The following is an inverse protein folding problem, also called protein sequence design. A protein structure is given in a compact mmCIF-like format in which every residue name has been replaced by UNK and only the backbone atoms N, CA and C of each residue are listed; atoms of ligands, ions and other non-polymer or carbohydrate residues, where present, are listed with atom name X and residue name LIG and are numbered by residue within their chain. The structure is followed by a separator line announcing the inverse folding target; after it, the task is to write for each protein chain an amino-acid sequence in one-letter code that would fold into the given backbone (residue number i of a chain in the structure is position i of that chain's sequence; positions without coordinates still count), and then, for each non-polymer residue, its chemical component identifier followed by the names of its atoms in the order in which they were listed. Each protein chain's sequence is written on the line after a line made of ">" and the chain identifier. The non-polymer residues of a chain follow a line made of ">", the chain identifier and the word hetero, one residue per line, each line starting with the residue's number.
data_IF_692142644196
#
_entry.id   IF_692142644196
#
_cell.length_a   1.000
_cell.length_b   1.000
_cell.length_c   1.000
_cell.angle_alpha   90.00
_cell.angle_beta   90.00
_cell.angle_gamma   90.00
#
_symmetry.space_group_name_H-M   'P 1'
#
loop_
_entity.id
_entity.type
_entity.pdbx_description
1 polymer ?
#
# COMPACT_ATOMS: atom_id res chain seq x y z
N UNK A 1 13.19 -29.96 17.03
CA UNK A 1 11.80 -30.71 16.42
C UNK A 1 10.78 -30.53 17.03
N UNK A 2 10.11 -29.30 17.06
CA UNK A 2 8.34 -29.57 17.43
C UNK A 2 7.72 -29.37 16.23
N UNK A 3 7.06 -30.46 15.92
CA UNK A 3 5.86 -29.85 15.16
C UNK A 3 4.96 -29.51 15.16
N UNK A 4 5.04 -28.25 14.42
CA UNK A 4 4.43 -26.95 14.29
C UNK A 4 2.90 -27.00 12.80
N UNK A 5 2.02 -28.03 13.77
CA UNK A 5 1.18 -27.71 12.39
C UNK A 5 0.32 -26.78 12.51
N UNK A 6 0.95 -25.65 11.26
CA UNK A 6 -0.32 -24.70 11.28
C UNK A 6 -1.47 -25.26 11.22
N UNK A 7 -2.64 -25.06 11.53
CA UNK A 7 -3.83 -25.74 11.50
C UNK A 7 -4.39 -24.62 10.16
N UNK A 8 -3.98 -25.68 9.14
CA UNK A 8 -5.27 -24.92 7.45
C UNK A 8 -6.46 -24.80 7.62
N UNK A 9 -6.60 -23.12 7.20
CA UNK A 9 -7.86 -22.87 7.28
C UNK A 9 -8.88 -23.29 6.54
N UNK A 10 -9.84 -23.95 6.82
CA UNK A 10 -10.86 -24.18 5.41
C UNK A 10 -11.36 -22.98 5.08
N UNK A 11 -11.82 -23.04 3.65
CA UNK A 11 -12.70 -22.00 2.78
C UNK A 11 -13.91 -21.60 4.24
N UNK A 12 -14.58 -20.77 3.51
CA UNK A 12 -15.69 -20.15 4.83
C UNK A 12 -16.35 -20.63 4.81
N UNK A 13 -16.74 -21.33 6.32
CA UNK A 13 -17.79 -22.05 6.02
C UNK A 13 -18.96 -21.59 6.57
N UNK A 14 -19.45 -20.25 6.42
CA UNK A 14 -20.55 -19.58 6.58
C UNK A 14 -20.31 -18.22 5.20
N UNK A 15 -21.38 -18.03 4.99
CA UNK A 15 -22.17 -16.53 4.88
C UNK A 15 -21.32 -15.34 5.37
N UNK A 16 -20.95 -15.28 6.47
CA UNK A 16 -20.71 -14.03 7.48
C UNK A 16 -19.05 -14.14 6.75
N UNK A 17 -18.88 -15.19 7.05
CA UNK A 17 -17.10 -15.65 6.40
C UNK A 17 -16.47 -15.13 5.31
N UNK A 18 -17.70 -15.67 4.56
CA UNK A 18 -17.47 -15.00 2.64
C UNK A 18 -17.24 -13.81 2.58
N UNK A 19 -18.43 -13.11 3.13
CA UNK A 19 -18.54 -11.65 3.09
C UNK A 19 -16.97 -10.54 3.61
N UNK A 20 -16.44 -10.99 4.75
CA UNK A 20 -15.45 -10.84 5.29
C UNK A 20 -14.21 -10.99 4.39
N UNK A 21 -14.02 -12.39 3.75
CA UNK A 21 -13.16 -12.94 2.70
C UNK A 21 -12.92 -11.87 1.57
N UNK A 22 -14.29 -11.36 1.18
CA UNK A 22 -14.99 -10.54 -0.22
C UNK A 22 -14.10 -9.44 0.12
N UNK A 23 -14.19 -9.08 1.20
CA UNK A 23 -14.08 -7.53 1.84
C UNK A 23 -12.56 -7.49 2.52
N UNK A 24 -12.04 -8.47 2.19
CA UNK A 24 -10.17 -8.42 2.51
C UNK A 24 -9.78 -8.69 1.23
N UNK A 25 -10.28 -9.20 0.25
CA UNK A 25 -10.04 -9.47 -0.97
C UNK A 25 -9.07 -10.81 -1.26
N UNK A 26 -9.42 -11.67 0.04
CA UNK A 26 -8.98 -12.95 -0.31
C UNK A 26 -9.15 -13.88 -1.59
N UNK A 27 -8.97 -14.80 -2.33
CA UNK A 27 -8.73 -15.43 -2.82
C UNK A 27 -9.71 -16.62 -2.67
N UNK A 28 -9.58 -17.05 -1.01
CA UNK A 28 -10.79 -17.80 -0.62
C UNK A 28 -12.43 -17.44 -1.09
N UNK A 29 -12.60 -16.43 -1.01
CA UNK A 29 -14.23 -15.95 -1.88
C UNK A 29 -14.76 -16.40 -3.04
N UNK A 30 -13.17 -16.48 -3.91
CA UNK A 30 -13.49 -17.63 -5.10
C UNK A 30 -13.58 -18.38 -5.14
N UNK A 31 -12.48 -19.28 -4.19
CA UNK A 31 -12.68 -20.63 -4.00
C UNK A 31 -14.18 -21.68 -3.77
N UNK A 32 -14.62 -20.23 -2.60
CA UNK A 32 -15.26 -20.58 -2.00
C UNK A 32 -17.35 -20.75 -3.03
N UNK A 33 -16.95 -20.10 -3.84
CA UNK A 33 -18.06 -19.55 -5.07
C UNK A 33 -18.07 -20.80 -5.85
N UNK A 34 -16.69 -21.44 -6.39
CA UNK A 34 -16.74 -22.30 -7.32
C UNK A 34 -17.14 -23.62 -6.54
N UNK A 35 -16.90 -24.06 -5.41
CA UNK A 35 -17.20 -25.42 -4.49
C UNK A 35 -18.30 -24.97 -3.91
N UNK A 36 -18.64 -23.76 -3.56
CA UNK A 36 -20.25 -23.79 -2.78
C UNK A 36 -21.25 -24.65 -3.58
N UNK A 37 -22.13 -25.39 -2.87
CA UNK A 37 -23.62 -25.51 -3.61
C UNK A 37 -24.61 -24.38 -2.83
N UNK A 38 -24.46 -23.83 -2.13
CA UNK A 38 -25.15 -21.86 -2.10
C UNK A 38 -25.15 -21.48 -2.79
N UNK A 39 -26.41 -21.06 -3.33
CA UNK A 39 -26.17 -20.00 -4.19
C UNK A 39 -25.76 -18.57 -3.45
N UNK A 40 -25.44 -17.80 -4.56
CA UNK A 40 -24.43 -17.42 -4.15
C UNK A 40 -25.04 -15.56 -3.98
N UNK A 41 -25.17 -15.17 -2.98
CA UNK A 41 -25.97 -13.21 -2.50
C UNK A 41 -25.64 -12.74 -3.60
N UNK A 42 -26.23 -12.69 -4.98
CA UNK A 42 -25.86 -11.75 -6.09
C UNK A 42 -26.08 -10.19 -5.43
N UNK A 43 -26.39 -9.53 -4.77
CA UNK A 43 -26.64 -8.37 -4.40
C UNK A 43 -25.91 -7.70 -3.63
N UNK A 44 -24.99 -8.70 -2.87
CA UNK A 44 -23.38 -8.62 -2.14
C UNK A 44 -22.45 -8.63 -3.06
N UNK A 45 -22.46 -9.79 -3.72
CA UNK A 45 -21.29 -9.47 -4.52
C UNK A 45 -21.71 -8.29 -6.08
N UNK A 46 -22.65 -7.93 -6.34
CA UNK A 46 -23.34 -6.53 -7.31
C UNK A 46 -22.47 -5.53 -6.13
N UNK A 47 -22.94 -5.16 -5.38
CA UNK A 47 -22.56 -4.13 -4.02
C UNK A 47 -20.69 -4.08 -4.48
N UNK A 48 -20.23 -5.55 -3.67
CA UNK A 48 -18.55 -5.30 -4.30
C UNK A 48 -18.06 -5.17 -5.38
N UNK A 49 -18.92 -5.46 -6.23
CA UNK A 49 -18.54 -5.31 -7.73
C UNK A 49 -18.41 -3.19 -8.16
N UNK A 50 -19.42 -2.81 -7.59
CA UNK A 50 -19.87 -0.99 -7.49
C UNK A 50 -18.93 -0.25 -6.46
N UNK A 51 -18.48 -0.92 -5.57
CA UNK A 51 -17.54 -0.42 -4.66
C UNK A 51 -16.28 -0.70 -4.64
N UNK A 52 -15.55 0.00 -4.33
CA UNK A 52 -14.22 -0.23 -4.18
C UNK A 52 -13.76 -0.27 -2.31
N UNK A 53 -13.99 -1.43 -1.91
CA UNK A 53 -13.76 -1.78 -0.75
C UNK A 53 -12.03 -2.26 -0.45
N UNK A 54 -11.18 -1.73 -0.91
CA UNK A 54 -9.89 -1.84 -0.46
C UNK A 54 -10.04 -0.57 0.61
N UNK A 55 -9.08 -1.13 1.41
CA UNK A 55 -9.02 -0.78 3.00
C UNK A 55 -8.52 0.69 3.02
N UNK A 56 -7.41 0.93 2.39
CA UNK A 56 -6.08 1.56 2.57
C UNK A 56 -6.22 2.39 0.75
N UNK A 57 -7.41 3.03 0.19
CA UNK A 57 -7.57 3.30 -0.84
C UNK A 57 -6.00 4.26 -1.33
N UNK A 58 -5.11 4.86 -0.68
CA UNK A 58 -3.96 5.91 -0.99
C UNK A 58 -2.60 5.04 -1.48
N UNK A 59 -3.12 3.61 -0.84
CA UNK A 59 -1.69 2.69 -0.99
C UNK A 59 -2.29 1.01 -2.03
N UNK A 60 -3.78 1.29 -1.76
CA UNK A 60 -4.33 -0.46 -3.02
C UNK A 60 -4.97 0.19 -3.55
N UNK A 61 -4.06 -0.58 -4.91
CA UNK A 61 -5.01 -0.41 -6.63
C UNK A 61 -6.69 -0.90 -6.59
N UNK A 62 -7.07 -0.55 -7.90
CA UNK A 62 -8.49 -1.13 -7.74
C UNK A 62 -8.39 -2.57 -7.49
N UNK A 63 -9.94 -3.07 -7.37
CA UNK A 63 -9.91 -4.68 -7.08
C UNK A 63 -10.88 -5.14 -8.34
N UNK A 64 -10.42 -4.13 -9.47
CA UNK A 64 -11.05 -5.22 -10.52
C UNK A 64 -11.02 -6.57 -11.21
N UNK A 65 -9.63 -6.82 -11.24
CA UNK A 65 -9.17 -7.90 -11.06
C UNK A 65 -9.73 -9.12 -10.45
N UNK A 66 -9.51 -8.81 -9.10
CA UNK A 66 -10.58 -10.16 -7.84
C UNK A 66 -12.25 -9.92 -8.37
N UNK A 67 -12.70 -8.82 -8.94
CA UNK A 67 -14.18 -8.84 -8.65
C UNK A 67 -14.23 -9.31 -9.98
N UNK A 68 -13.72 -9.36 -11.12
CA UNK A 68 -13.38 -10.19 -12.50
C UNK A 68 -13.24 -11.87 -11.96
N UNK A 69 -12.50 -12.26 -11.13
CA UNK A 69 -12.67 -13.68 -11.00
C UNK A 69 -13.80 -14.20 -9.70
N UNK A 70 -14.43 -13.03 -9.20
CA UNK A 70 -15.17 -13.56 -8.38
C UNK A 70 -16.62 -13.56 -9.13
N UNK A 71 -16.90 -12.78 -10.21
CA UNK A 71 -17.45 -12.77 -11.23
C UNK A 71 -18.11 -14.27 -11.85
N UNK A 72 -17.04 -14.41 -12.13
CA UNK A 72 -16.75 -15.82 -13.08
C UNK A 72 -17.19 -17.14 -12.34
N UNK A 73 -16.37 -17.00 -10.61
CA UNK A 73 -16.66 -17.94 -10.19
C UNK A 73 -17.91 -18.33 -9.70
N UNK A 74 -18.89 -17.04 -9.84
CA UNK A 74 -20.18 -17.15 -9.68
C UNK A 74 -21.03 -18.18 -10.63
N UNK A 75 -20.07 -18.33 -11.86
CA UNK A 75 -21.10 -19.31 -12.85
C UNK A 75 -22.13 -18.12 -13.75
N UNK A 76 -22.17 -16.96 -13.51
CA UNK A 76 -23.38 -15.83 -13.52
C UNK A 76 -23.24 -14.50 -14.14
N UNK A 77 -22.25 -15.03 -15.27
CA UNK A 77 -21.54 -13.04 -15.76
C UNK A 77 -22.64 -12.77 -16.36
N UNK A 78 -23.65 -13.03 -16.81
CA UNK A 78 -25.13 -12.73 -17.66
C UNK A 78 -25.85 -12.29 -16.87
N UNK A 79 -25.90 -12.10 -15.23
CA UNK A 79 -26.60 -11.47 -14.58
C UNK A 79 -25.76 -10.09 -13.98
N UNK A 80 -24.20 -9.96 -13.69
CA UNK A 80 -23.27 -8.95 -13.51
C UNK A 80 -23.50 -7.68 -14.54
N UNK A 81 -22.93 -8.69 -15.75
CA UNK A 81 -22.49 -7.65 -17.03
C UNK A 81 -22.92 -6.66 -17.87
N UNK A 82 -24.32 -6.64 -17.66
CA UNK A 82 -25.84 -6.02 -17.83
C UNK A 82 -25.42 -4.77 -16.54
N UNK A 83 -25.47 -5.45 -15.19
CA UNK A 83 -26.07 -4.11 -14.20
C UNK A 83 -24.73 -3.25 -14.07
N UNK A 84 -23.35 -4.26 -14.32
CA UNK A 84 -22.18 -3.16 -14.29
C UNK A 84 -22.18 -1.68 -15.23
N UNK A 85 -22.85 -2.50 -16.57
CA UNK A 85 -23.06 -1.78 -17.71
C UNK A 85 -24.31 -0.28 -17.48
N UNK A 86 -25.25 -0.63 -16.93
CA UNK A 86 -26.00 0.13 -16.73
C UNK A 86 -25.71 1.30 -15.30
N UNK A 87 -24.73 0.58 -14.28
CA UNK A 87 -24.31 1.62 -13.32
C UNK A 87 -23.32 2.33 -13.82
N UNK A 88 -22.37 2.40 -15.04
CA UNK A 88 -21.25 2.90 -15.79
C UNK A 88 -22.26 4.32 -16.47
N UNK A 89 -22.98 4.15 -17.03
CA UNK A 89 -24.23 4.90 -18.42
C UNK A 89 -24.89 5.31 -17.14
N UNK A 90 -25.10 5.27 -15.79
CA UNK A 90 -25.76 5.87 -15.21
C UNK A 90 -24.74 6.83 -14.47
N UNK A 91 -23.43 6.76 -14.43
CA UNK A 91 -22.59 7.54 -13.43
C UNK A 91 -22.61 7.79 -12.05
N UNK A 92 -23.40 6.57 -11.24
CA UNK A 92 -23.82 6.13 -10.12
C UNK A 92 -22.92 5.77 -9.32
N UNK A 93 -21.53 5.20 -9.86
CA UNK A 93 -20.72 4.69 -9.27
C UNK A 93 -20.09 5.08 -8.00
N UNK A 94 -19.92 7.07 -8.17
CA UNK A 94 -19.13 8.03 -7.73
C UNK A 94 -17.74 7.49 -7.26
N UNK A 95 -16.84 7.45 -6.62
CA UNK A 95 -15.52 7.27 -6.33
C UNK A 95 -15.04 5.80 -6.63
N UNK A 96 -16.09 4.81 -7.24
CA UNK A 96 -15.61 3.75 -7.55
C UNK A 96 -15.93 3.49 -8.70
N UNK A 97 -16.24 4.43 -10.00
CA UNK A 97 -16.11 4.68 -11.15
C UNK A 97 -14.73 3.99 -11.96
N UNK A 98 -13.11 4.14 -11.84
CA UNK A 98 -12.72 3.56 -11.94
C UNK A 98 -12.12 1.93 -12.11
N UNK A 99 -12.78 1.65 -10.49
CA UNK A 99 -13.03 0.30 -10.53
C UNK A 99 -13.64 -0.59 -11.51
N UNK A 100 -15.02 0.05 -11.32
CA UNK A 100 -15.94 -0.37 -12.16
C UNK A 100 -15.83 -0.51 -14.12
N UNK A 101 -15.03 0.66 -14.67
CA UNK A 101 -15.12 0.85 -15.78
C UNK A 101 -13.43 -0.49 -15.83
N UNK A 102 -12.61 -0.17 -15.40
CA UNK A 102 -11.39 -1.33 -15.55
C UNK A 102 -12.24 -2.80 -14.82
N UNK A 103 -13.21 -3.10 -14.26
CA UNK A 103 -14.15 -4.67 -13.99
C UNK A 103 -14.79 -5.09 -15.48
N UNK A 104 -15.51 -4.04 -16.07
CA UNK A 104 -16.11 -4.23 -17.54
C UNK A 104 -15.06 -4.22 -18.28
N UNK A 105 -14.08 -3.62 -18.43
CA UNK A 105 -12.83 -4.07 -19.49
C UNK A 105 -12.34 -4.86 -19.44
N UNK A 106 -11.93 -5.57 -18.32
CA UNK A 106 -11.85 -7.29 -18.38
C UNK A 106 -12.70 -7.79 -18.47
N UNK A 107 -14.14 -7.88 -18.22
CA UNK A 107 -15.02 -8.45 -18.95
C UNK A 107 -15.16 -8.46 -20.34
N UNK A 108 -15.09 -7.26 -20.86
CA UNK A 108 -15.38 -7.47 -22.25
C UNK A 108 -14.56 -8.13 -23.50
N UNK A 109 -13.21 -9.06 -22.67
CA UNK A 109 -13.24 -9.87 -23.67
C UNK A 109 -13.92 -10.86 -23.50
N UNK A 110 -14.52 -11.37 -22.99
CA UNK A 110 -15.68 -12.41 -22.98
C UNK A 110 -17.39 -12.23 -23.58
N UNK A 111 -17.34 -10.83 -23.68
CA UNK A 111 -18.39 -10.18 -23.78
C UNK A 111 -18.91 -9.11 -24.73
N UNK A 112 -18.59 -9.07 -25.78
CA UNK A 112 -18.67 -8.30 -26.94
C UNK A 112 -19.34 -6.59 -26.67
N UNK A 113 -20.75 -6.82 -26.40
CA UNK A 113 -21.68 -5.53 -25.65
C UNK A 113 -21.03 -4.88 -24.99
N UNK A 114 -19.79 -5.28 -24.16
CA UNK A 114 -19.26 -4.85 -22.76
C UNK A 114 -17.90 -3.85 -23.85
N UNK A 115 -17.54 -4.51 -24.48
CA UNK A 115 -16.30 -3.58 -25.54
C UNK A 115 -17.06 -2.06 -25.89
N UNK A 116 -18.00 -2.26 -26.94
CA UNK A 116 -18.59 -1.44 -28.07
C UNK A 116 -19.04 -0.24 -26.82
N UNK A 117 -19.94 -0.78 -25.42
CA UNK A 117 -20.02 0.09 -24.73
C UNK A 117 -19.36 1.02 -23.78
N UNK A 118 -18.12 0.40 -23.15
CA UNK A 118 -16.79 1.04 -23.10
C UNK A 118 -16.74 2.42 -23.77
N UNK A 119 -16.14 1.91 -24.95
CA UNK A 119 -16.03 3.12 -26.06
C UNK A 119 -17.48 3.97 -26.08
N UNK A 120 -18.20 4.26 -25.91
CA UNK A 120 -19.73 5.04 -26.21
C UNK A 120 -19.20 5.44 -25.08
N UNK A 121 -18.97 5.09 -23.56
CA UNK A 121 -18.87 5.73 -22.36
C UNK A 121 -17.46 6.76 -22.25
N UNK A 122 -17.09 6.23 -22.64
CA UNK A 122 -15.51 7.07 -23.13
C UNK A 122 -15.87 8.11 -24.23
N UNK A 123 -16.51 7.76 -25.33
CA UNK A 123 -16.57 9.08 -26.26
C UNK A 123 -17.65 10.09 -25.46
N UNK A 124 -18.27 9.74 -24.55
CA UNK A 124 -19.29 10.78 -24.03
C UNK A 124 -18.43 11.56 -22.83
N UNK A 125 -17.58 11.23 -22.25
CA UNK A 125 -17.24 11.66 -21.22
C UNK A 125 -15.46 11.38 -21.17
N UNK A 126 -14.35 11.91 -22.12
CA UNK A 126 -13.05 11.24 -22.00
C UNK A 126 -12.62 11.91 -21.08
N UNK A 127 -12.81 13.01 -20.60
CA UNK A 127 -12.00 13.77 -19.10
C UNK A 127 -12.45 12.92 -17.94
N UNK A 128 -13.97 12.09 -18.05
CA UNK A 128 -13.99 11.33 -15.97
C UNK A 128 -12.74 10.12 -16.41
N UNK A 129 -11.85 10.40 -15.75
CA UNK A 129 -10.61 9.35 -15.24
C UNK A 129 -9.70 9.25 -16.27
N UNK A 130 -9.25 10.23 -17.35
CA UNK A 130 -9.06 10.19 -18.33
C UNK A 130 -7.45 8.94 -18.63
N UNK A 131 -6.94 8.81 -17.55
CA UNK A 131 -5.84 7.53 -17.51
C UNK A 131 -5.93 6.14 -17.61
N UNK A 132 -7.45 6.33 -16.56
CA UNK A 132 -8.12 4.57 -16.08
C UNK A 132 -8.78 4.94 -17.34
N UNK A 133 -9.49 5.44 -17.66
CA UNK A 133 -10.44 5.14 -19.03
C UNK A 133 -9.67 4.27 -20.09
N UNK A 134 -8.46 5.47 -20.14
CA UNK A 134 -7.89 4.94 -21.63
C UNK A 134 -7.13 3.72 -21.24
N UNK A 135 -6.53 3.45 -20.32
CA UNK A 135 -5.76 2.18 -19.66
C UNK A 135 -6.57 1.05 -19.96
N UNK A 136 -7.32 1.16 -19.89
CA UNK A 136 -8.79 -0.15 -19.80
C UNK A 136 -8.82 -0.30 -21.37
N UNK A 137 -9.33 0.86 -22.36
CA UNK A 137 -8.98 0.80 -23.66
C UNK A 137 -8.05 0.00 -24.49
N UNK A 138 -6.82 0.35 -24.04
CA UNK A 138 -5.23 -0.03 -24.08
C UNK A 138 -5.40 -1.49 -23.85
N UNK A 139 -6.10 -1.54 -22.67
CA UNK A 139 -6.20 -3.14 -22.49
C UNK A 139 -6.77 -4.05 -22.94
N UNK A 140 -7.76 -3.24 -23.67
CA UNK A 140 -8.77 -4.02 -24.66
C UNK A 140 -8.22 -4.29 -26.29
N UNK A 141 -7.94 -3.38 -26.45
CA UNK A 141 -7.42 -3.01 -28.18
C UNK A 141 -5.90 -2.51 -28.65
N UNK A 142 -5.08 -2.62 -27.34
CA UNK A 142 -3.38 -2.22 -27.64
C UNK A 142 -3.71 -0.89 -27.73
N UNK A 143 -2.82 -0.10 -28.70
CA UNK A 143 -2.57 0.76 -29.60
C UNK A 143 -3.54 1.71 -29.86
N UNK A 144 -4.28 0.94 -30.64
CA UNK A 144 -5.85 1.28 -31.14
C UNK A 144 -6.79 2.19 -30.10
N UNK A 145 -6.94 0.99 -29.23
CA UNK A 145 -7.77 1.70 -28.05
C UNK A 145 -6.81 3.09 -27.21
N UNK A 146 -5.22 3.19 -27.16
CA UNK A 146 -4.67 4.22 -26.94
C UNK A 146 -4.51 5.66 -28.31
N UNK A 147 -5.16 5.47 -29.43
CA UNK A 147 -5.02 6.01 -30.63
C UNK A 147 -6.91 6.42 -30.25
N UNK A 148 -7.89 5.84 -30.53
CA UNK A 148 -9.46 6.50 -29.79
C UNK A 148 -8.99 7.35 -28.49
N UNK A 149 -8.34 6.60 -27.24
CA UNK A 149 -8.28 7.68 -26.35
C UNK A 149 -7.84 9.06 -26.80
N UNK A 150 -6.63 9.10 -27.11
CA UNK A 150 -5.75 10.84 -28.01
C UNK A 150 -6.81 11.23 -28.24
N UNK A 151 -7.65 10.56 -29.86
CA UNK A 151 -9.07 11.39 -30.40
C UNK A 151 -9.55 12.09 -29.68
N UNK A 152 -9.98 11.42 -28.48
CA UNK A 152 -11.25 11.98 -27.38
C UNK A 152 -10.94 13.00 -27.08
N UNK A 153 -9.38 13.06 -26.62
CA UNK A 153 -8.66 14.12 -25.65
C UNK A 153 -8.34 15.44 -26.79
N UNK A 154 -8.14 15.30 -28.09
CA UNK A 154 -8.08 15.90 -29.20
C UNK A 154 -9.17 16.99 -29.25
N UNK A 155 -10.53 16.29 -29.25
CA UNK A 155 -12.10 17.02 -29.64
C UNK A 155 -12.27 17.56 -28.43
N UNK A 156 -11.96 17.09 -27.17
CA UNK A 156 -11.84 18.00 -25.74
C UNK A 156 -10.73 18.19 -24.98
N UNK A 157 -9.64 19.23 -25.65
CA UNK A 157 -8.78 19.51 -25.05
C UNK A 157 -8.28 19.46 -23.18
N UNK A 158 -7.70 19.13 -22.63
CA UNK A 158 -7.31 19.07 -21.15
C UNK A 158 -7.18 20.84 -20.94
N UNK A 159 -7.51 20.74 -19.53
CA UNK A 159 -6.58 22.04 -18.86
C UNK A 159 -5.00 21.65 -18.38
N UNK A 160 -4.22 21.96 -18.32
CA UNK A 160 -2.98 22.15 -17.95
C UNK A 160 -2.81 21.54 -16.56
N UNK A 161 -3.68 20.85 -15.39
CA UNK A 161 -3.68 20.29 -14.71
C UNK A 161 -3.71 19.15 -14.90
N UNK A 162 -4.92 18.50 -15.97
CA UNK A 162 -4.74 17.35 -16.06
C UNK A 162 -4.08 16.60 -17.23
N UNK A 163 -3.17 17.20 -17.59
CA UNK A 163 -1.64 16.77 -18.41
C UNK A 163 -0.88 15.69 -17.57
N UNK A 164 -0.60 15.85 -16.62
CA UNK A 164 0.07 14.38 -15.85
C UNK A 164 -0.26 13.69 -16.03
N UNK A 165 -1.91 12.99 -16.57
CA UNK A 165 -2.30 11.57 -16.66
C UNK A 165 -1.88 11.00 -18.11
N UNK A 166 -1.52 12.34 -18.80
CA UNK A 166 -1.21 11.88 -20.38
C UNK A 166 0.33 11.25 -19.77
N UNK A 167 0.96 12.44 -19.42
CA UNK A 167 2.62 11.90 -19.70
C UNK A 167 3.05 10.99 -18.50
N UNK A 168 1.94 10.06 -17.80
CA UNK A 168 1.47 8.89 -16.72
C UNK A 168 1.15 8.28 -17.90
N UNK A 169 0.13 7.94 -18.29
CA UNK A 169 0.10 6.58 -19.49
C UNK A 169 0.80 6.48 -20.75
N UNK A 170 1.57 8.05 -21.23
CA UNK A 170 2.52 7.96 -22.14
C UNK A 170 3.79 7.10 -21.48
N UNK A 171 4.18 7.30 -20.32
CA UNK A 171 5.30 5.88 -19.66
C UNK A 171 5.17 5.10 -19.33
N UNK A 172 3.80 4.35 -18.99
CA UNK A 172 3.39 3.36 -19.03
C UNK A 172 3.41 2.58 -20.41
N UNK A 173 2.85 3.41 -21.38
CA UNK A 173 2.61 2.48 -22.45
C UNK A 173 4.01 2.17 -23.22
N UNK A 174 5.31 3.26 -22.74
CA UNK A 174 6.32 2.81 -23.11
C UNK A 174 7.16 1.85 -22.51
N UNK A 175 6.35 1.67 -21.54
CA UNK A 175 7.29 0.18 -20.47
C UNK A 175 6.26 -1.14 -20.89
N UNK A 176 5.11 -1.09 -21.24
CA UNK A 176 4.03 -1.83 -21.53
C UNK A 176 4.73 -2.77 -23.00
N UNK A 177 4.94 -1.73 -23.90
CA UNK A 177 4.97 -2.13 -25.74
C UNK A 177 6.43 -1.89 -26.05
N UNK A 178 7.69 -1.08 -25.24
CA UNK A 178 8.86 -0.83 -25.36
C UNK A 178 8.47 0.71 -26.07
N UNK A 179 9.76 1.27 -25.67
CA UNK A 179 10.11 2.93 -26.58
C UNK A 179 9.77 2.73 -28.07
N UNK A 180 10.63 2.12 -28.68
CA UNK A 180 10.79 1.83 -29.57
C UNK A 180 9.87 1.29 -31.53
N UNK A 181 8.89 0.12 -30.27
CA UNK A 181 7.42 0.27 -30.72
C UNK A 181 6.50 1.32 -30.81
N UNK A 182 6.81 1.97 -29.44
CA UNK A 182 5.45 3.41 -29.59
C UNK A 182 6.09 4.32 -30.28
N UNK A 183 7.54 4.72 -30.82
CA UNK A 183 8.26 5.80 -31.65
C UNK A 183 7.52 5.03 -32.98
N UNK A 184 7.42 4.34 -33.75
CA UNK A 184 6.92 3.52 -34.71
C UNK A 184 5.32 3.82 -34.84
N UNK A 185 4.73 3.45 -34.22
CA UNK A 185 3.21 3.70 -33.74
C UNK A 185 3.03 4.88 -33.62
N UNK A 186 3.32 6.09 -33.08
CA UNK A 186 2.98 7.23 -33.12
C UNK A 186 3.80 8.18 -34.52
N UNK A 187 4.73 7.66 -35.00
CA UNK A 187 5.32 7.50 -36.32
C UNK A 187 4.44 7.84 -37.13
N UNK A 188 3.19 6.30 -37.77
CA UNK A 188 2.39 5.77 -38.64
C UNK A 188 0.87 6.80 -37.94
N UNK A 189 0.93 7.15 -36.64
CA UNK A 189 -0.28 7.59 -36.50
C UNK A 189 -0.06 9.45 -36.86
N UNK A 190 0.62 9.61 -36.59
CA UNK A 190 1.45 11.12 -37.04
C UNK A 190 1.37 11.24 -38.18
N UNK A 191 1.28 10.39 -39.24
CA UNK A 191 1.20 10.86 -40.80
C UNK A 191 -0.44 10.92 -41.31
N UNK A 192 -0.93 10.46 -40.43
CA UNK A 192 -2.39 10.48 -40.71
C UNK A 192 -3.35 11.04 -40.15
N UNK A 193 -3.26 12.05 -38.96
CA UNK A 193 -3.43 13.18 -38.50
C UNK A 193 -2.33 14.22 -37.68
N UNK A 194 -2.75 15.37 -38.27
CA UNK A 194 -1.60 16.52 -37.62
C UNK A 194 -1.75 16.80 -35.96
N UNK A 195 -3.19 16.65 -35.57
CA UNK A 195 -3.46 17.04 -34.72
C UNK A 195 -3.13 16.19 -33.59
N UNK A 196 -2.72 14.47 -34.00
CA UNK A 196 -1.94 13.61 -33.35
C UNK A 196 -0.33 14.06 -32.72
N UNK A 197 -0.35 14.65 -33.91
CA UNK A 197 1.42 15.14 -33.92
C UNK A 197 1.51 16.15 -32.71
N UNK A 198 0.39 17.18 -32.70
CA UNK A 198 0.41 18.70 -31.93
C UNK A 198 0.23 18.12 -30.55
N UNK A 199 -0.55 17.12 -30.25
CA UNK A 199 -1.17 16.91 -28.82
C UNK A 199 0.47 16.13 -28.69
N UNK A 200 1.26 14.94 -29.03
CA UNK A 200 2.25 14.37 -28.57
C UNK A 200 3.17 15.24 -28.12
N UNK A 201 3.56 16.41 -29.16
CA UNK A 201 4.63 17.14 -28.71
C UNK A 201 4.09 17.75 -27.33
N UNK A 202 2.87 18.48 -27.10
CA UNK A 202 2.78 19.07 -26.15
C UNK A 202 3.01 18.10 -24.62
N UNK A 203 2.37 16.89 -24.80
CA UNK A 203 2.51 15.65 -23.46
C UNK A 203 4.29 15.85 -23.95
N UNK A 204 5.23 15.59 -24.52
CA UNK A 204 6.79 15.56 -24.56
C UNK A 204 7.09 16.88 -23.88
N UNK A 205 6.42 17.97 -24.28
CA UNK A 205 7.15 19.27 -23.51
C UNK A 205 6.92 19.21 -22.19
N UNK A 206 5.59 18.74 -21.95
CA UNK A 206 5.10 19.14 -20.21
C UNK A 206 6.37 18.08 -19.61
N UNK A 207 6.13 16.80 -20.70
CA UNK A 207 7.32 15.23 -19.42
C UNK A 207 8.49 15.93 -19.27
N UNK A 208 9.46 16.81 -20.40
CA UNK A 208 10.86 17.77 -20.24
C UNK A 208 10.74 18.73 -19.18
N UNK A 209 9.67 19.34 -18.94
CA UNK A 209 8.98 20.78 -18.02
C UNK A 209 9.45 19.98 -16.56
N UNK A 210 8.53 18.85 -16.41
CA UNK A 210 8.20 18.37 -15.20
C UNK A 210 9.45 17.71 -14.77
N UNK A 211 10.52 16.94 -15.72
CA UNK A 211 11.60 16.39 -15.52
C UNK A 211 12.65 17.50 -14.83
N UNK A 212 12.86 18.79 -15.52
CA UNK A 212 13.54 19.73 -15.46
C UNK A 212 13.31 20.49 -14.28
N UNK A 213 12.10 20.64 -13.95
CA UNK A 213 11.34 20.92 -12.63
C UNK A 213 11.43 19.92 -11.05
N UNK A 214 11.52 18.74 -11.66
CA UNK A 214 11.97 17.64 -10.16
C UNK A 214 14.08 17.84 -10.16
N UNK A 215 14.47 18.31 -11.48
CA UNK A 215 15.59 18.06 -11.41
C UNK A 215 16.25 19.62 -10.62
N UNK A 216 16.08 20.68 -10.80
CA UNK A 216 16.10 21.95 -10.42
C UNK A 216 15.53 22.34 -8.98
N UNK A 217 15.04 21.00 -8.19
CA UNK A 217 14.68 21.21 -6.76
C UNK A 217 15.95 21.33 -5.96
N UNK A 218 16.17 21.75 -4.95
CA UNK A 218 17.83 21.74 -4.85
C UNK A 218 17.73 20.73 -4.22
N UNK A 219 18.38 20.40 -4.00
CA UNK A 219 19.03 19.36 -2.91
C UNK A 219 18.78 19.83 -1.80
N UNK A 220 18.05 19.49 -1.14
CA UNK A 220 18.39 19.26 0.32
C UNK A 220 19.41 18.95 1.09
N UNK A 221 19.77 20.26 1.73
CA UNK A 221 21.15 20.46 2.25
C UNK A 221 20.89 19.62 3.74
N UNK A 222 21.67 18.96 4.28
CA UNK A 222 21.90 18.34 5.78
C UNK A 222 21.66 20.17 6.37
N UNK A 223 20.34 19.89 7.54
CA UNK A 223 20.15 21.03 8.34
C UNK A 223 20.95 21.29 8.63
N UNK A 224 21.35 22.40 9.35
CA UNK A 224 22.21 22.97 10.40
C UNK A 224 21.69 22.84 11.73
N UNK A 225 22.47 22.18 12.90
CA UNK A 225 22.45 22.94 14.16
C UNK A 225 21.33 24.05 14.30
N UNK A 226 22.07 25.38 13.99
CA UNK A 226 21.65 26.37 13.84
C UNK A 226 19.85 26.45 12.99
N UNK A 227 19.51 25.91 12.15
CA UNK A 227 18.28 25.49 11.51
C UNK A 227 17.30 24.88 12.22
N UNK A 228 18.28 23.47 12.49
CA UNK A 228 16.90 22.92 13.41
C UNK A 228 16.33 23.18 14.61
N UNK A 229 17.05 24.03 15.42
CA UNK A 229 17.61 24.93 16.29
C UNK A 229 16.28 25.71 16.40
N UNK A 230 16.32 26.72 15.41
CA UNK A 230 15.23 27.70 15.34
C UNK A 230 13.80 27.24 15.23
N UNK A 231 13.93 25.75 14.37
CA UNK A 231 12.76 25.44 14.35
C UNK A 231 11.61 24.60 15.48
N UNK A 232 12.55 24.25 16.47
CA UNK A 232 11.91 23.80 17.54
C UNK A 232 11.03 24.29 17.97
N UNK A 233 10.53 25.53 17.77
CA UNK A 233 10.02 26.54 18.60
C UNK A 233 8.39 26.41 18.08
N UNK A 234 8.48 25.86 16.48
CA UNK A 234 7.70 26.45 15.42
C UNK A 234 6.44 25.83 15.85
N UNK A 235 5.41 26.64 16.04
CA UNK A 235 4.23 25.67 16.03
C UNK A 235 3.67 24.93 15.04
N UNK A 236 3.96 25.11 13.66
CA UNK A 236 3.75 23.76 12.66
C UNK A 236 4.40 22.82 12.47
N UNK A 237 5.74 22.64 13.09
CA UNK A 237 6.47 21.44 13.24
C UNK A 237 6.15 20.61 14.47
N UNK A 238 4.94 20.20 14.69
CA UNK A 238 4.98 19.40 15.67
C UNK A 238 5.16 17.50 15.57
N UNK A 239 4.90 17.37 14.24
CA UNK A 239 4.78 15.97 14.30
C UNK A 239 6.13 14.93 14.33
N UNK A 240 6.20 13.99 14.68
CA UNK A 240 7.13 12.95 15.21
C UNK A 240 7.88 12.01 13.85
N UNK A 241 7.31 12.02 12.96
CA UNK A 241 7.62 11.48 11.76
C UNK A 241 8.65 12.61 11.00
N UNK A 242 8.41 14.22 11.06
CA UNK A 242 8.91 15.20 10.09
C UNK A 242 10.04 15.12 11.11
N UNK A 243 10.36 14.97 13.09
CA UNK A 243 11.50 15.41 13.40
C UNK A 243 12.79 14.28 13.14
N UNK A 244 11.94 13.24 13.24
CA UNK A 244 12.68 11.41 13.00
C UNK A 244 13.74 11.82 11.59
N UNK A 245 12.67 12.03 10.53
CA UNK A 245 13.47 12.73 9.16
C UNK A 245 14.53 13.76 9.27
N UNK A 246 14.63 14.51 10.30
CA UNK A 246 15.46 15.28 10.21
C UNK A 246 16.69 14.98 11.14
N UNK A 247 16.52 14.62 12.00
CA UNK A 247 17.40 13.66 13.15
C UNK A 247 17.97 12.63 12.17
N UNK A 248 17.43 12.05 11.47
CA UNK A 248 18.17 10.80 10.35
C UNK A 248 19.57 11.70 9.37
N UNK A 249 19.41 13.10 9.26
CA UNK A 249 20.03 14.27 8.20
C UNK A 249 21.19 14.94 8.97
N UNK A 250 21.10 14.66 10.32
CA UNK A 250 21.86 15.47 11.28
C UNK A 250 23.59 15.04 11.19
N UNK A 251 24.33 16.17 11.22
CA UNK A 251 25.94 15.29 11.31
C UNK A 251 26.15 15.21 12.93
N UNK A 252 27.40 14.54 13.11
CA UNK A 252 27.76 14.26 14.79
C UNK A 252 27.76 15.49 15.16
N UNK A 253 28.43 16.42 14.80
CA UNK A 253 28.50 17.88 15.89
C UNK A 253 27.25 18.14 16.01
N UNK A 254 26.09 18.09 15.03
CA UNK A 254 24.21 19.03 15.54
C UNK A 254 23.99 17.69 16.40
N UNK A 255 24.25 16.47 16.40
CA UNK A 255 23.59 15.39 17.47
C UNK A 255 24.44 15.66 18.65
N UNK A 256 25.59 15.75 19.09
CA UNK A 256 26.17 15.97 19.95
C UNK A 256 26.11 17.34 20.56
N UNK A 257 25.62 18.61 20.01
CA UNK A 257 24.51 19.46 20.68
C UNK A 257 23.55 19.57 21.55
N UNK A 258 22.48 18.78 20.40
CA UNK A 258 21.44 18.53 20.81
C UNK A 258 20.73 17.63 21.49
N UNK A 259 21.90 16.46 21.51
CA UNK A 259 21.94 15.49 22.74
C UNK A 259 22.43 16.77 24.63
N UNK A 260 23.66 17.43 24.43
CA UNK A 260 23.46 18.40 25.58
C UNK A 260 22.16 19.11 25.72
N UNK A 261 21.41 19.69 24.71
CA UNK A 261 20.55 20.32 25.00
C UNK A 261 19.23 19.79 25.63
N UNK A 262 19.34 18.69 25.47
CA UNK A 262 17.89 17.61 25.52
C UNK A 262 18.53 17.43 27.12
N UNK A 263 19.72 17.13 27.72
CA UNK A 263 19.93 16.81 29.18
C UNK A 263 19.68 17.88 29.69
N UNK A 264 19.25 18.70 29.15
CA UNK A 264 19.20 20.58 30.21
C UNK A 264 17.71 20.85 30.20
N UNK A 265 16.64 20.80 28.99
CA UNK A 265 15.83 21.50 28.70
C UNK A 265 14.79 20.84 29.79
N UNK A 266 13.95 21.29 30.24
CA UNK A 266 12.40 22.03 31.38
C UNK A 266 11.33 21.76 30.24
N UNK A 267 11.12 22.63 28.81
CA UNK A 267 10.16 22.61 28.45
C UNK A 267 9.64 20.96 27.90
N UNK A 268 8.34 20.44 28.54
CA UNK A 268 8.23 19.11 27.83
C UNK A 268 8.02 19.03 26.31
N UNK A 269 7.44 20.31 25.72
CA UNK A 269 7.09 20.37 24.11
C UNK A 269 8.56 20.17 23.52
N UNK A 270 9.12 20.91 23.96
CA UNK A 270 11.15 21.22 23.38
C UNK A 270 11.61 19.84 23.22
N UNK A 271 11.28 19.87 24.56
CA UNK A 271 12.06 18.22 24.90
C UNK A 271 11.71 16.88 24.02
N UNK A 272 10.09 16.67 24.02
CA UNK A 272 9.63 16.05 22.88
C UNK A 272 10.28 15.96 21.68
N UNK A 273 10.65 17.09 21.30
CA UNK A 273 10.99 17.40 19.77
C UNK A 273 12.07 16.96 19.56
N UNK A 274 13.30 17.47 20.73
CA UNK A 274 14.82 17.00 20.83
C UNK A 274 14.45 15.79 20.73
N UNK A 275 13.64 14.69 21.58
CA UNK A 275 14.22 13.35 21.59
C UNK A 275 13.42 13.19 20.80
N UNK A 276 12.45 13.20 19.68
CA UNK A 276 12.00 12.57 18.48
C UNK A 276 13.07 13.11 17.49
N UNK A 277 14.31 13.61 17.63
CA UNK A 277 15.42 13.63 16.48
C UNK A 277 16.38 12.73 16.69
N UNK A 278 16.62 11.55 17.65
CA UNK A 278 17.23 10.54 18.06
C UNK A 278 16.14 9.33 17.76
N UNK A 279 14.84 9.72 17.39
CA UNK A 279 14.37 7.88 16.91
C UNK A 279 14.38 7.52 15.65
N UNK A 280 15.54 7.74 14.90
CA UNK A 280 16.15 7.20 13.63
C UNK A 280 17.85 7.35 13.86
N UNK A 281 18.20 8.25 15.12
CA UNK A 281 19.80 8.35 14.95
C UNK A 281 19.89 8.10 16.51
N UNK A 282 21.47 7.20 16.56
CA UNK A 282 21.54 6.57 17.81
C UNK A 282 21.88 7.95 18.90
N UNK A 283 21.63 7.94 19.97
CA UNK A 283 21.72 8.92 21.00
C UNK A 283 23.29 8.59 21.47
N UNK A 284 24.03 10.11 20.74
CA UNK A 284 25.48 10.13 21.06
C UNK A 284 26.21 10.16 22.45
N UNK A 285 25.34 9.87 23.48
CA UNK A 285 25.72 10.17 25.24
C UNK A 285 24.93 9.31 25.80
N UNK A 286 25.56 8.71 27.09
CA UNK A 286 24.64 8.17 28.02
C UNK A 286 23.20 7.96 27.65
N UNK A 287 22.71 6.77 27.52
CA UNK A 287 21.47 6.66 27.59
C UNK A 287 20.19 6.82 28.60
N UNK A 288 20.80 6.51 29.94
CA UNK A 288 20.56 6.50 31.24
C UNK A 288 19.05 7.72 31.31
N UNK A 289 19.80 8.72 31.15
CA UNK A 289 18.63 9.75 31.05
C UNK A 289 17.29 9.39 29.94
N UNK A 290 17.52 8.96 28.87
CA UNK A 290 16.21 8.79 28.30
C UNK A 290 15.37 7.48 29.18
N UNK A 291 16.42 6.48 29.92
CA UNK A 291 15.40 5.74 30.06
C UNK A 291 14.70 5.94 31.39
N UNK A 292 14.66 6.99 32.15
CA UNK A 292 14.64 7.61 33.13
C UNK A 292 13.20 8.43 32.49
N UNK A 293 13.24 9.49 31.36
CA UNK A 293 12.01 10.43 30.68
C UNK A 293 11.04 8.86 29.96
N UNK A 294 11.37 7.89 29.77
CA UNK A 294 10.90 7.00 29.33
C UNK A 294 9.70 6.45 30.37
N UNK A 295 9.86 6.79 32.18
CA UNK A 295 8.89 6.37 32.93
C UNK A 295 8.14 7.67 33.86
N UNK A 296 8.43 8.87 32.59
CA UNK A 296 8.06 10.19 33.25
C UNK A 296 6.52 10.04 33.22
N UNK A 297 5.76 11.05 34.11
CA UNK A 297 4.63 10.81 34.21
C UNK A 297 3.62 11.78 33.15
N UNK A 298 4.56 12.39 32.75
CA UNK A 298 3.80 13.11 31.17
C UNK A 298 3.57 12.27 29.77
N UNK A 299 2.86 11.72 29.96
CA UNK A 299 2.77 10.25 28.37
C UNK A 299 3.63 10.91 27.57
N UNK A 300 3.19 12.38 26.68
CA UNK A 300 3.85 12.41 25.81
C UNK A 300 5.04 12.71 25.66
N UNK A 301 5.98 12.88 26.66
CA UNK A 301 7.62 12.78 26.75
C UNK A 301 7.87 11.72 27.12
N UNK A 302 7.43 10.38 27.82
CA UNK A 302 7.40 8.89 27.61
C UNK A 302 7.64 8.74 26.82
N UNK A 303 6.60 8.64 25.99
CA UNK A 303 6.74 8.35 24.21
C UNK A 303 7.61 8.47 23.68
N UNK A 304 7.84 10.16 23.78
CA UNK A 304 9.05 10.50 22.92
C UNK A 304 10.52 9.51 23.62
N UNK A 305 10.64 9.77 24.51
CA UNK A 305 11.97 8.98 25.04
C UNK A 305 11.92 7.32 24.63
N UNK A 306 10.54 6.71 24.54
CA UNK A 306 10.96 5.36 23.64
C UNK A 306 10.94 5.25 22.64
N UNK A 307 10.49 6.60 21.75
CA UNK A 307 10.87 6.68 20.70
C UNK A 307 12.08 6.73 20.20
N UNK A 308 12.81 7.71 21.33
CA UNK A 308 14.33 7.82 21.29
C UNK A 308 15.23 6.36 21.35
N UNK A 309 14.61 5.71 22.42
CA UNK A 309 15.91 4.78 22.94
C UNK A 309 15.52 3.52 21.71
N UNK A 310 14.53 3.70 20.45
CA UNK A 310 14.41 2.79 19.86
C UNK A 310 15.65 2.69 18.68
N UNK A 311 16.27 3.58 18.22
CA UNK A 311 17.47 3.66 17.46
C UNK A 311 18.74 2.86 18.24
N UNK A 312 19.16 2.42 19.81
CA UNK A 312 19.92 1.95 20.27
C UNK A 312 19.61 0.72 20.49
N UNK A 313 20.98 -0.12 20.52
CA UNK A 313 20.93 -1.48 20.59
C UNK A 313 21.07 -1.76 22.40
N UNK A 314 20.65 -1.83 23.15
CA UNK A 314 20.81 -2.44 24.86
C UNK A 314 19.75 -3.02 25.25
N UNK A 315 20.20 -4.30 26.10
CA UNK A 315 19.19 -5.01 26.85
C UNK A 315 18.20 -4.46 27.50
N UNK A 316 18.41 -3.37 28.25
CA UNK A 316 17.10 -2.36 29.33
C UNK A 316 16.21 -1.56 28.09
N UNK A 317 16.30 -1.41 26.71
CA UNK A 317 15.87 -1.18 25.78
C UNK A 317 14.41 -2.47 25.26
N UNK A 318 14.86 -3.78 25.50
CA UNK A 318 14.21 -4.91 25.38
C UNK A 318 13.34 -4.48 26.11
N UNK A 319 13.75 -4.59 27.56
CA UNK A 319 13.08 -5.01 28.67
C UNK A 319 12.29 -4.29 28.56
N UNK A 320 12.26 -3.01 28.54
CA UNK A 320 11.76 -1.24 28.46
C UNK A 320 10.21 -1.76 27.56
N UNK A 321 10.55 -2.38 26.32
CA UNK A 321 9.79 -2.56 25.06
C UNK A 321 8.77 -3.54 25.83
N UNK A 322 9.22 -5.03 26.37
CA UNK A 322 8.66 -6.19 26.60
C UNK A 322 7.68 -5.57 27.89
N UNK A 323 8.10 -4.68 29.00
CA UNK A 323 7.03 -4.07 29.85
C UNK A 323 6.33 -2.91 29.23
N UNK A 324 6.34 -2.22 28.52
CA UNK A 324 5.39 -1.50 27.70
C UNK A 324 4.35 -2.15 27.30
N UNK A 325 4.67 -3.47 26.40
CA UNK A 325 3.45 -4.41 25.62
C UNK A 325 3.03 -5.22 26.64
N UNK A 326 2.88 -5.14 27.83
CA UNK A 326 2.21 -5.58 28.76
C UNK A 326 1.39 -4.81 29.80
N UNK A 327 1.61 -3.39 29.75
CA UNK A 327 0.98 -2.59 30.55
C UNK A 327 0.02 -1.94 29.91
N UNK A 328 -0.60 -0.67 30.43
CA UNK A 328 -1.79 0.02 29.92
C UNK A 328 -1.28 1.25 29.11
N UNK A 329 0.14 1.15 28.92
CA UNK A 329 0.63 2.30 27.54
C UNK A 329 0.48 1.75 26.39
N UNK A 330 0.23 2.13 24.99
CA UNK A 330 0.59 2.60 24.11
C UNK A 330 1.24 1.11 23.65
N UNK A 331 1.26 -0.28 23.35
CA UNK A 331 1.70 -1.37 23.04
C UNK A 331 2.19 -0.98 21.72
N UNK A 332 2.42 -0.66 20.86
CA UNK A 332 3.14 -0.35 19.28
C UNK A 332 4.62 0.34 19.91
N UNK A 333 4.43 1.72 20.77
CA UNK A 333 5.95 1.82 20.88
C UNK A 333 6.81 1.33 22.00
N UNK A 334 6.41 -0.37 22.98
CA UNK A 334 7.02 -1.29 23.26
C UNK A 334 7.44 -2.18 21.66
N UNK A 335 6.39 -2.81 21.12
CA UNK A 335 6.76 -3.11 19.91
C UNK A 335 8.23 -2.75 19.10
N UNK A 336 7.90 -1.80 18.26
CA UNK A 336 8.99 -0.43 18.05
C UNK A 336 10.65 -0.86 18.83
N UNK A 337 10.55 -0.41 20.17
CA UNK A 337 11.74 -1.21 20.65
C UNK A 337 12.65 -2.66 20.65
N UNK A 338 12.40 -3.33 20.07
CA UNK A 338 12.56 -4.32 19.74
C UNK A 338 12.66 -4.49 18.32
N UNK A 339 12.98 -3.54 17.54
CA UNK A 339 13.54 -3.46 16.04
C UNK A 339 14.84 -4.47 15.72
N UNK A 340 15.94 -3.27 16.76
CA UNK A 340 17.29 -4.10 16.97
C UNK A 340 17.28 -4.49 18.26
N UNK A 341 16.53 -5.05 18.80
CA UNK A 341 17.06 -5.65 20.50
C UNK A 341 16.07 -6.56 20.39
N UNK A 342 15.31 -7.69 19.29
CA UNK A 342 14.56 -8.39 19.25
C UNK A 342 15.66 -10.08 19.99
N UNK A 343 15.19 -10.56 20.53
CA UNK A 343 15.48 -11.75 21.01
C UNK A 343 14.51 -12.96 20.87
N UNK A 344 14.92 -14.31 20.21
CA UNK A 344 14.38 -15.59 20.50
C UNK A 344 13.24 -15.53 21.47
N UNK A 345 11.96 -15.78 21.33
CA UNK A 345 11.32 -15.82 22.39
C UNK A 345 10.46 -14.75 22.19
N UNK A 346 10.38 -13.47 21.78
CA UNK A 346 9.91 -12.26 21.46
C UNK A 346 8.65 -12.41 20.78
N UNK A 347 8.91 -13.56 19.81
CA UNK A 347 7.61 -13.48 19.27
C UNK A 347 6.06 -14.05 19.47
N UNK A 348 6.27 -14.63 20.98
CA UNK A 348 5.47 -15.02 21.98
C UNK A 348 4.57 -13.69 22.28
N UNK A 349 5.04 -13.16 23.15
CA UNK A 349 4.62 -11.42 23.25
C UNK A 349 4.16 -10.68 21.87
N UNK A 350 4.41 -10.90 21.14
CA UNK A 350 4.20 -9.76 20.01
C UNK A 350 2.54 -10.75 19.07
N UNK A 351 2.45 -12.51 19.34
CA UNK A 351 1.60 -12.57 18.95
C UNK A 351 0.27 -12.71 19.91
N UNK A 352 0.57 -12.76 21.38
CA UNK A 352 -0.23 -12.65 22.15
C UNK A 352 -0.88 -11.02 22.39
N UNK A 353 0.20 -9.96 21.91
CA UNK A 353 -0.34 -8.43 22.01
C UNK A 353 -1.49 -8.40 20.41
N UNK A 354 -0.84 -9.41 19.47
CA UNK A 354 -1.47 -9.10 18.11
C UNK A 354 -2.92 -10.43 18.22
N UNK A 355 -3.09 -10.73 19.17
CA UNK A 355 -4.36 -12.01 19.04
C UNK A 355 -5.81 -11.33 20.11
N UNK A 356 -4.89 -10.14 20.66
CA UNK A 356 -5.99 -9.13 21.82
C UNK A 356 -6.21 -8.24 20.81
N UNK A 357 -5.54 -7.54 20.25
CA UNK A 357 -6.20 -6.54 19.11
C UNK A 357 -7.61 -7.02 17.81
N UNK A 358 -8.69 -5.43 17.74
CA UNK A 358 -9.81 -6.59 16.94
C UNK A 358 -10.41 -5.49 15.65
N UNK A 359 -9.73 -4.10 15.94
CA UNK A 359 -9.85 -3.24 14.88
C UNK A 359 -8.92 -3.33 14.06
N UNK A 360 -9.56 -2.72 12.64
CA UNK A 360 -8.15 -3.32 11.55
C UNK A 360 -7.51 -1.85 11.36
N UNK A 361 -7.42 -1.26 12.15
CA UNK A 361 -6.41 0.13 12.32
C UNK A 361 -5.28 -0.26 12.86
N UNK A 362 -5.47 -0.81 14.42
CA UNK A 362 -4.63 -1.44 14.70
C UNK A 362 -3.35 -2.37 14.31
N UNK A 363 -4.67 -3.29 13.92
CA UNK A 363 -3.57 -4.82 13.10
C UNK A 363 -2.58 -3.85 12.39
N UNK A 364 -2.76 -3.06 11.03
CA UNK A 364 -2.88 -2.54 10.21
C UNK A 364 -1.63 -1.79 10.65
N UNK A 365 -1.62 -1.14 11.68
CA UNK A 365 -0.67 -0.27 11.94
C UNK A 365 0.80 -1.24 12.71
N UNK A 366 0.07 -1.94 13.65
CA UNK A 366 1.26 -2.98 14.20
C UNK A 366 2.02 -3.96 13.30
N UNK A 367 1.39 -4.11 12.06
CA UNK A 367 1.78 -4.81 11.02
C UNK A 367 3.23 -4.57 10.10
N UNK A 368 3.25 -2.95 10.34
CA UNK A 368 4.55 -2.49 10.19
C UNK A 368 5.57 -2.67 11.07
N UNK A 369 5.27 -2.61 12.32
CA UNK A 369 5.94 -2.70 13.18
C UNK A 369 7.00 -4.35 13.14
N UNK A 370 5.84 -4.90 12.74
CA UNK A 370 6.39 -6.26 12.61
C UNK A 370 7.15 -6.53 11.58
N UNK A 371 6.94 -5.70 10.77
CA UNK A 371 7.86 -5.81 9.25
C UNK A 371 9.13 -5.31 9.52
N UNK A 372 9.15 -4.03 10.04
CA UNK A 372 10.46 -3.38 10.61
C UNK A 372 11.24 -4.51 11.39
N UNK A 373 10.90 -5.25 12.10
CA UNK A 373 11.52 -6.74 13.14
C UNK A 373 12.15 -7.38 12.50
N UNK A 374 10.85 -7.95 11.55
CA UNK A 374 10.84 -8.94 10.66
C UNK A 374 12.10 -9.01 9.67
N UNK A 375 12.65 -7.50 9.23
CA UNK A 375 13.64 -7.37 8.12
C UNK A 375 14.80 -7.42 8.69
N UNK A 376 15.35 -7.00 10.06
CA UNK A 376 16.18 -6.40 10.64
C UNK A 376 16.34 -7.94 11.44
N UNK A 377 15.47 -8.81 11.40
CA UNK A 377 15.36 -10.15 12.29
C UNK A 377 14.46 -11.33 11.84
N UNK A 378 14.75 -11.95 10.20
CA UNK A 378 14.12 -12.64 10.03
C UNK A 378 14.45 -14.16 9.93
N UNK A 379 13.43 -14.27 11.73
CA UNK A 379 13.82 -16.25 12.38
C UNK A 379 12.25 -16.59 12.21
N UNK A 380 12.15 -18.35 11.67
CA UNK A 380 11.36 -18.62 11.77
C UNK A 380 9.73 -18.66 12.66
N UNK A 381 10.14 -18.00 14.22
CA UNK A 381 9.04 -17.99 15.48
C UNK A 381 8.27 -16.56 14.45
N UNK A 382 8.30 -15.51 13.85
CA UNK A 382 7.71 -15.00 12.85
C UNK A 382 6.79 -15.60 12.06
N UNK A 383 6.32 -16.69 12.01
CA UNK A 383 5.75 -17.06 11.18
C UNK A 383 4.38 -17.03 11.65
N UNK A 384 4.29 -17.80 13.28
CA UNK A 384 2.25 -16.90 13.21
C UNK A 384 1.84 -15.89 13.50
N UNK A 385 3.24 -15.20 13.85
CA UNK A 385 2.59 -13.55 13.66
C UNK A 385 2.24 -12.70 12.28
N UNK A 386 3.00 -13.85 11.09
CA UNK A 386 2.75 -13.41 9.98
C UNK A 386 1.60 -14.02 9.22
N UNK A 387 1.49 -15.21 9.60
CA UNK A 387 0.02 -15.59 9.34
C UNK A 387 -1.47 -15.33 10.07
N UNK A 388 -1.14 -14.66 11.66
CA UNK A 388 -2.23 -13.91 11.72
C UNK A 388 -2.56 -12.80 11.25
N UNK A 389 -1.25 -11.97 10.93
CA UNK A 389 -1.12 -10.63 9.75
C UNK A 389 -1.83 -10.92 8.65
N UNK A 390 -2.20 -12.09 7.86
CA UNK A 390 -2.42 -13.24 6.58
C UNK A 390 -4.14 -12.87 6.62
N UNK A 391 -4.35 -13.41 8.08
CA UNK A 391 -5.86 -13.58 8.18
C UNK A 391 -6.93 -12.62 8.66
N UNK A 392 -6.31 -11.63 9.80
CA UNK A 392 -7.13 -10.92 9.98
C UNK A 392 -6.61 -9.23 9.25
N UNK A 393 -6.02 -9.12 8.42
CA UNK A 393 -5.50 -7.85 8.22
C UNK A 393 -6.47 -8.02 6.67
N UNK A 394 -6.96 -6.33 6.36
CA UNK A 394 -7.56 -5.54 5.71
C UNK A 394 -6.95 -5.41 4.26
N UNK A 395 -5.97 -4.53 4.37
CA UNK A 395 -5.31 -3.93 3.62
C UNK A 395 -4.54 -5.22 2.34
N UNK A 396 -4.92 -5.17 1.12
CA UNK A 396 -4.25 -5.92 0.20
C UNK A 396 -2.58 -6.04 -0.09
N UNK A 397 -2.56 -4.61 -0.09
CA UNK A 397 -0.76 -4.35 0.05
C UNK A 397 0.00 -5.08 1.15
N UNK A 398 -0.17 -4.34 2.29
CA UNK A 398 0.09 -5.14 3.51
C UNK A 398 0.14 -6.82 3.69
N UNK A 399 -0.99 -7.22 3.17
CA UNK A 399 -1.02 -9.05 3.17
C UNK A 399 0.10 -9.31 1.82
N UNK A 400 0.81 -8.61 1.09
CA UNK A 400 1.29 -8.49 0.14
C UNK A 400 2.76 -8.76 0.99
N UNK A 401 2.89 -7.94 1.67
CA UNK A 401 4.47 -7.69 2.47
C UNK A 401 3.98 -9.17 3.62
N UNK A 402 3.48 -9.21 4.33
CA UNK A 402 3.46 -10.95 4.99
C UNK A 402 3.70 -11.88 3.94
N UNK A 403 3.13 -12.12 2.50
CA UNK A 403 3.52 -13.14 1.71
C UNK A 403 5.15 -13.36 1.16
N UNK A 404 5.33 -12.36 0.85
CA UNK A 404 6.58 -11.92 0.37
C UNK A 404 7.22 -12.64 2.29
N UNK A 405 7.21 -12.16 3.13
CA UNK A 405 7.81 -12.58 4.28
C UNK A 405 7.61 -14.04 4.83
N UNK A 406 6.84 -14.70 4.92
CA UNK A 406 6.28 -15.98 4.47
C UNK A 406 7.23 -16.72 3.82
N UNK A 407 7.43 -16.28 2.31
CA UNK A 407 7.91 -17.15 1.19
C UNK A 407 9.74 -16.66 1.54
N UNK A 408 10.21 -15.94 2.21
CA UNK A 408 11.57 -16.07 3.09
C UNK A 408 11.65 -16.40 3.50
N UNK A 409 10.73 -17.01 4.28
CA UNK A 409 10.47 -18.12 5.76
C UNK A 409 10.23 -19.36 4.85
N UNK A 410 10.34 -19.38 3.81
CA UNK A 410 9.68 -20.82 3.37
C UNK A 410 8.67 -21.53 4.12
N UNK A 411 8.05 -20.67 5.01
CA UNK A 411 6.75 -21.13 5.57
C UNK A 411 4.79 -20.97 4.92
N UNK A 412 5.59 -20.73 3.05
CA UNK A 412 4.23 -20.55 2.32
C UNK A 412 3.06 -21.92 2.89
N UNK A 413 1.83 -21.84 2.93
CA UNK A 413 1.18 -23.09 3.28
C UNK A 413 0.49 -23.19 1.42
N UNK A 414 0.20 -24.51 1.50
CA UNK A 414 -0.59 -24.88 0.48
C UNK A 414 -1.97 -24.63 0.13
N UNK A 415 -2.52 -24.01 1.47
CA UNK A 415 -4.04 -23.19 1.61
C UNK A 415 -3.49 -21.83 0.87
N UNK A 416 -2.44 -21.25 1.33
CA UNK A 416 -2.07 -19.69 0.80
C UNK A 416 -1.49 -19.80 -0.48
N UNK A 417 -1.03 -20.69 -1.58
CA UNK A 417 -0.76 -21.23 -2.36
C UNK A 417 -1.57 -21.33 -3.42
N UNK A 418 -2.79 -21.78 -2.82
CA UNK A 418 -4.09 -22.24 -3.53
C UNK A 418 -4.67 -20.97 -3.86
N UNK A 419 -5.23 -20.26 -2.70
CA UNK A 419 -6.20 -18.92 -2.29
C UNK A 419 -5.37 -17.90 -3.29
N UNK A 420 -4.04 -17.67 -3.38
CA UNK A 420 -3.35 -16.33 -3.21
C UNK A 420 -3.12 -15.93 -4.62
N UNK A 421 -2.90 -17.45 -5.46
CA UNK A 421 -3.40 -17.15 -7.25
C UNK A 421 -4.90 -15.77 -7.52
N UNK A 422 -5.46 -15.81 -6.82
CA UNK A 422 -6.76 -15.19 -6.58
C UNK A 422 -7.21 -13.88 -5.95
N UNK A 423 -5.97 -13.78 -5.43
CA UNK A 423 -5.94 -12.43 -4.19
C UNK A 423 -5.90 -11.04 -4.65
N UNK A 424 -6.70 -10.05 -4.24
CA UNK A 424 -6.87 -8.90 -4.87
C UNK A 424 -5.44 -8.22 -5.15
N UNK A 425 -4.54 -8.48 -4.28
CA UNK A 425 -3.19 -7.55 -5.14
C UNK A 425 -2.56 -8.74 -6.37
N UNK A 426 -2.40 -8.01 -6.89
CA UNK A 426 -1.07 -8.55 -8.15
C UNK A 426 -0.20 -8.81 -7.69
N UNK A 427 0.57 -7.91 -6.58
CA UNK A 427 1.66 -8.35 -6.05
C UNK A 427 2.05 -9.82 -5.49
N UNK A 428 0.60 -9.87 -4.38
CA UNK A 428 0.48 -11.26 -4.20
C UNK A 428 0.54 -12.02 -5.41
N UNK A 429 -0.54 -12.20 -6.31
CA UNK A 429 -0.73 -13.16 -7.45
C UNK A 429 0.87 -13.30 -7.94
N UNK A 430 1.75 -12.78 -8.28
CA UNK A 430 2.97 -12.86 -9.15
C UNK A 430 3.83 -13.20 -7.33
N UNK A 431 3.77 -12.78 -6.57
CA UNK A 431 4.64 -13.82 -5.42
C UNK A 431 4.47 -15.33 -4.86
N UNK A 432 3.14 -16.00 -5.28
CA UNK A 432 2.63 -16.99 -5.56
C UNK A 432 2.85 -17.82 -6.49
N UNK A 433 3.13 -17.20 -7.56
CA UNK A 433 3.36 -17.86 -9.48
C UNK A 433 4.88 -18.29 -9.16
N UNK A 434 5.44 -17.42 -8.67
CA UNK A 434 7.00 -17.56 -8.36
C UNK A 434 7.25 -18.46 -7.86
N UNK A 435 6.78 -18.62 -6.50
CA UNK A 435 6.82 -19.47 -5.54
C UNK A 435 6.61 -20.52 -5.72
N UNK A 436 5.54 -20.98 -6.81
CA UNK A 436 4.83 -21.92 -7.58
C UNK A 436 5.68 -22.91 -8.56
N UNK A 437 6.55 -22.03 -9.46
CA UNK A 437 7.66 -21.94 -10.21
C UNK A 437 9.10 -22.63 -9.78
N UNK A 438 9.24 -22.15 -8.88
CA UNK A 438 10.41 -22.16 -8.03
C UNK A 438 10.52 -23.03 -6.68
N UNK A 439 9.37 -24.09 -6.55
CA UNK A 439 9.78 -25.06 -5.06
C UNK A 439 10.90 -25.23 -4.64
N UNK A 440 10.95 -24.59 -3.16
CA UNK A 440 12.80 -25.01 -1.99
C UNK A 440 12.79 -26.35 -2.16
#
# INVERSE_FOLDING_TARGET
>A
MTDFVSQDFPPPASAANFELALRQGLGRAVLWLRSSAIAPDRDLIFQACRENWAYDKQSEDNRALYMADVVRATGEPEFYVPRILETLVARDAGNSFAQLFQLAGILASEHNDAREKLYEIFAEAPRENPRYMAQVLVDIDGLEGYLFAVRGWIREPYADADCLDAVHLLDDLETQFGAETMAAFLADASSLDPAITAYHDAVRERRKRWKSDLLSRPKRTEPTYEELNAMLDHPKFKSRGIWASRGRRMDDAAADRFAADLLTEKNPDRLCRLLYLFGEYEFPSDPAPLFALSRSDNETVANAAAFALSALTDPGVRALGLSIMRGERAPWDGVRLLIYNFQHGDCAAILHLLSQLTAADEIHSLGFQIYDIFDENPVAEFSDALMRLYERGMCSMCRSGVISRLATLGALSETILTEGIYDASEETRRIIASAVTSPP
#
